data_IF_919298661080
#
_entry.id   IF_919298661080
#
_cell.length_a   1.000
_cell.length_b   1.000
_cell.length_c   1.000
_cell.angle_alpha   90.00
_cell.angle_beta   90.00
_cell.angle_gamma   90.00
#
_symmetry.space_group_name_H-M   'P 1'
#
loop_
_entity.id
_entity.type
_entity.pdbx_description
1 polymer ?
#
# COMPACT_ATOMS: atom_id res chain seq x y z
N UNK A 1 17.69 -9.17 4.99
CA UNK A 1 16.34 -8.28 3.85
C UNK A 1 15.43 -9.07 4.20
N UNK A 2 14.47 -8.60 5.69
CA UNK A 2 13.49 -8.81 6.23
C UNK A 2 12.67 -8.10 6.46
N UNK A 3 13.13 -6.90 7.61
CA UNK A 3 12.73 -6.05 8.38
C UNK A 3 11.66 -5.13 7.96
N UNK A 4 10.85 -5.61 6.88
CA UNK A 4 9.83 -4.56 6.29
C UNK A 4 8.53 -5.11 5.67
N UNK A 5 8.01 -6.60 6.59
CA UNK A 5 6.79 -7.24 6.70
C UNK A 5 6.30 -6.67 7.84
N UNK A 6 4.54 -6.43 6.91
CA UNK A 6 3.71 -6.42 7.93
C UNK A 6 3.20 -7.62 9.28
N UNK A 7 3.35 -7.43 10.68
CA UNK A 7 3.06 -8.48 11.55
C UNK A 7 1.54 -9.14 11.48
N UNK A 8 1.12 -8.09 10.30
CA UNK A 8 -0.04 -9.18 9.57
C UNK A 8 -0.34 -8.93 8.51
N UNK A 9 -0.54 -9.32 7.19
CA UNK A 9 -0.73 -9.05 5.74
C UNK A 9 -2.29 -8.31 5.73
N UNK A 10 -2.14 -7.61 5.01
CA UNK A 10 -3.43 -6.29 4.74
C UNK A 10 -3.99 -6.54 3.38
N UNK A 11 -5.34 -7.25 3.54
CA UNK A 11 -5.78 -7.07 2.24
C UNK A 11 -6.68 -5.94 2.05
N UNK A 12 -6.39 -5.68 0.51
CA UNK A 12 -6.74 -4.22 0.29
C UNK A 12 -7.94 -4.91 -1.38
N UNK A 13 -9.13 -4.25 -1.06
CA UNK A 13 -10.22 -4.42 -2.04
C UNK A 13 -10.01 -3.77 -3.61
N UNK A 14 -8.88 -3.58 -4.68
CA UNK A 14 -8.58 -2.88 -5.73
C UNK A 14 -10.17 -3.75 -6.51
N UNK A 15 -11.04 -2.63 -6.66
CA UNK A 15 -12.31 -2.89 -7.72
C UNK A 15 -13.53 -4.07 -7.62
N UNK A 16 -13.78 -4.38 -8.19
CA UNK A 16 -15.34 -5.33 -8.08
C UNK A 16 -14.84 -6.40 -7.42
N UNK A 17 -13.92 -6.91 -7.56
CA UNK A 17 -13.38 -8.26 -7.34
C UNK A 17 -12.27 -8.83 -7.02
N UNK A 18 -10.95 -7.72 -7.00
CA UNK A 18 -9.49 -8.14 -7.00
C UNK A 18 -9.35 -7.85 -5.40
N UNK A 19 -8.78 -8.93 -4.73
CA UNK A 19 -7.81 -8.53 -3.06
C UNK A 19 -6.73 -9.26 -3.56
N UNK A 20 -5.95 -7.53 -3.34
CA UNK A 20 -4.72 -7.58 -3.18
C UNK A 20 -4.28 -7.72 -1.67
N UNK A 21 -3.13 -8.67 -1.68
CA UNK A 21 -2.50 -9.12 0.21
C UNK A 21 -1.45 -8.24 -0.02
N UNK A 22 -1.22 -7.49 0.63
CA UNK A 22 0.15 -6.49 0.83
C UNK A 22 0.74 -7.08 2.19
N UNK A 23 1.39 -7.78 2.07
CA UNK A 23 2.43 -8.55 3.47
C UNK A 23 3.58 -7.52 3.45
N UNK A 24 3.88 -7.09 2.40
CA UNK A 24 5.62 -5.93 2.87
C UNK A 24 5.44 -4.48 2.46
N UNK A 25 6.08 -3.50 3.00
CA UNK A 25 6.45 -2.40 2.69
C UNK A 25 6.24 -2.17 1.03
N UNK A 26 6.37 -2.87 0.53
CA UNK A 26 6.95 -3.05 -1.31
C UNK A 26 5.87 -3.00 -1.91
N UNK A 27 5.18 -4.31 -1.63
CA UNK A 27 3.67 -4.42 -1.97
C UNK A 27 2.98 -3.24 -1.45
N UNK A 28 3.15 -2.40 -0.86
CA UNK A 28 1.97 -1.59 -0.53
C UNK A 28 2.28 -0.40 -1.24
N UNK A 29 4.02 0.04 -1.43
CA UNK A 29 3.93 1.25 -2.34
C UNK A 29 3.27 0.97 -3.62
N UNK A 30 3.64 -0.25 -4.19
CA UNK A 30 3.31 -0.43 -5.44
C UNK A 30 1.73 -0.31 -5.97
N UNK A 31 1.20 -0.87 -5.32
CA UNK A 31 0.04 -0.63 -4.83
C UNK A 31 -0.71 0.37 -4.73
N UNK A 32 0.27 1.73 -4.12
CA UNK A 32 -0.31 2.79 -4.14
C UNK A 32 0.22 3.48 -5.58
N UNK A 33 1.33 3.00 -5.47
CA UNK A 33 1.66 4.02 -7.30
C UNK A 33 0.98 3.17 -8.43
N UNK A 34 -0.42 1.92 -8.58
CA UNK A 34 -0.93 1.68 -9.00
C UNK A 34 -2.04 2.16 -9.30
N UNK A 35 -2.59 2.91 -8.10
CA UNK A 35 -4.20 3.80 -7.45
C UNK A 35 -4.25 4.56 -8.40
N UNK A 36 -5.52 4.49 -8.57
CA UNK A 36 -6.05 5.72 -10.00
C UNK A 36 -5.66 6.69 -9.15
N UNK A 37 -5.37 7.65 -10.31
CA UNK A 37 -5.28 8.85 -9.63
C UNK A 37 -6.45 9.71 -9.52
N UNK A 38 -7.52 9.52 -10.33
CA UNK A 38 -8.88 10.08 -10.00
C UNK A 38 -9.32 9.97 -8.56
N UNK A 39 -8.85 8.62 -7.52
CA UNK A 39 -9.18 8.03 -6.53
C UNK A 39 -8.10 8.18 -5.47
N UNK A 40 -6.99 9.06 -5.50
CA UNK A 40 -5.65 9.70 -4.82
C UNK A 40 -6.25 10.82 -4.34
N UNK A 41 -6.99 10.80 -3.07
CA UNK A 41 -7.42 11.94 -2.72
C UNK A 41 -6.29 12.02 -1.15
N UNK A 42 -6.54 13.05 0.20
CA UNK A 42 -6.08 13.32 1.00
C UNK A 42 -5.13 11.75 1.63
N UNK A 43 -6.16 10.79 1.59
CA UNK A 43 -6.06 9.74 2.46
C UNK A 43 -4.56 9.08 1.55
N UNK A 44 -4.68 9.01 0.15
CA UNK A 44 -3.63 8.45 -0.25
C UNK A 44 -2.17 8.72 0.06
N UNK A 45 -2.18 10.04 -0.24
CA UNK A 45 -0.57 11.32 0.46
C UNK A 45 -0.32 10.54 1.63
N UNK A 46 -0.83 10.62 2.61
CA UNK A 46 -1.04 10.19 3.75
C UNK A 46 -0.48 8.92 4.17
N UNK A 47 -1.08 7.92 3.51
CA UNK A 47 -0.61 6.19 3.13
C UNK A 47 0.73 6.12 2.46
N UNK A 48 1.30 6.93 1.24
CA UNK A 48 2.27 6.89 0.22
C UNK A 48 3.25 7.35 1.52
N UNK A 49 2.76 8.61 2.52
CA UNK A 49 3.97 9.03 2.93
C UNK A 49 4.65 8.42 4.35
N UNK A 50 3.43 7.84 4.68
CA UNK A 50 3.76 6.74 5.86
C UNK A 50 4.56 5.95 5.68
N UNK A 51 4.22 4.81 4.31
CA UNK A 51 4.93 3.89 3.69
C UNK A 51 6.50 4.16 2.87
N UNK A 52 6.55 5.48 2.63
CA UNK A 52 7.98 6.31 2.48
C UNK A 52 8.84 6.31 3.82
N UNK A 53 8.09 6.43 4.79
CA UNK A 53 9.11 7.21 6.02
C UNK A 53 9.41 5.69 6.32
N UNK A 54 8.65 4.72 6.49
CA UNK A 54 9.10 3.41 6.87
C UNK A 54 10.15 2.36 5.92
N UNK A 55 10.21 3.01 4.91
CA UNK A 55 10.95 2.51 4.01
C UNK A 55 12.68 3.29 3.81
N UNK A 56 12.19 4.55 4.61
CA UNK A 56 13.34 5.20 4.96
C UNK A 56 14.59 4.19 6.05
#
# INVERSE_FOLDING_TARGET
MNDRIFDSPVFVKSGNSFIQEIACLEDALEFLYEWPKHKRGPIYQTALRACQRAFD
#
